data_IF_735551970145
#
_entry.id   IF_735551970145
#
_cell.length_a   1.000
_cell.length_b   1.000
_cell.length_c   1.000
_cell.angle_alpha   90.00
_cell.angle_beta   90.00
_cell.angle_gamma   90.00
#
_symmetry.space_group_name_H-M   'P 1'
#
loop_
_entity.id
_entity.type
_entity.pdbx_description
1 polymer ?
#
# COMPACT_ATOMS: atom_id res chain seq x y z
N UNK A 1 70.31 -24.30 -35.65
CA UNK A 1 70.54 -23.09 -36.21
C UNK A 1 69.91 -22.76 -34.89
N UNK A 2 70.03 -21.67 -34.47
CA UNK A 2 69.08 -20.51 -33.80
C UNK A 2 68.45 -19.61 -34.49
N UNK A 3 67.20 -19.33 -34.30
CA UNK A 3 66.81 -18.14 -34.40
C UNK A 3 65.45 -17.05 -33.27
N UNK A 4 66.45 -16.19 -32.68
CA UNK A 4 66.01 -15.80 -31.57
C UNK A 4 64.87 -14.11 -32.41
N UNK A 5 63.57 -14.24 -31.81
CA UNK A 5 62.67 -13.19 -32.12
C UNK A 5 62.18 -12.63 -30.96
N UNK A 6 62.73 -11.38 -30.43
CA UNK A 6 62.19 -10.81 -29.11
C UNK A 6 61.75 -9.54 -30.35
N UNK A 7 60.19 -9.30 -29.74
CA UNK A 7 59.55 -7.96 -29.52
C UNK A 7 58.63 -8.02 -28.70
N UNK A 8 58.76 -6.75 -28.35
CA UNK A 8 57.87 -6.06 -26.99
C UNK A 8 56.84 -5.42 -26.38
N UNK A 9 55.68 -6.10 -26.03
CA UNK A 9 54.85 -5.47 -24.82
C UNK A 9 53.74 -3.81 -25.73
N UNK A 10 52.87 -3.56 -24.75
CA UNK A 10 52.26 -3.85 -23.57
C UNK A 10 50.39 -3.84 -23.83
N UNK A 11 50.19 -4.17 -22.39
CA UNK A 11 48.81 -3.80 -22.13
C UNK A 11 47.26 -3.65 -23.18
N UNK A 12 46.17 -4.72 -22.79
CA UNK A 12 44.99 -3.72 -22.40
C UNK A 12 44.87 -4.93 -21.12
N UNK A 13 44.61 -4.47 -20.08
CA UNK A 13 43.69 -5.03 -19.09
C UNK A 13 42.46 -4.29 -19.37
N UNK A 14 41.13 -5.31 -19.62
CA UNK A 14 39.82 -4.90 -19.53
C UNK A 14 39.84 -5.66 -18.19
N UNK A 15 39.62 -5.16 -17.58
CA UNK A 15 38.91 -5.21 -15.81
C UNK A 15 37.46 -4.56 -16.49
N UNK A 16 36.63 -5.34 -16.52
CA UNK A 16 35.47 -5.13 -16.59
C UNK A 16 34.43 -6.16 -15.81
N UNK A 17 34.04 -5.56 -14.79
CA UNK A 17 32.74 -6.02 -14.02
C UNK A 17 32.92 -5.58 -12.56
N UNK A 18 32.48 -3.64 -12.99
CA UNK A 18 31.89 -3.28 -11.59
C UNK A 18 30.29 -3.59 -11.89
N UNK A 19 29.53 -3.49 -11.25
CA UNK A 19 27.89 -3.62 -11.21
C UNK A 19 27.38 -5.12 -11.17
N UNK A 20 27.82 -5.46 -10.12
CA UNK A 20 26.65 -6.79 -9.10
C UNK A 20 26.10 -5.97 -8.34
N UNK A 21 25.47 -4.63 -8.49
CA UNK A 21 24.72 -4.00 -7.28
C UNK A 21 23.57 -5.38 -7.10
N UNK A 22 23.95 -5.67 -6.09
CA UNK A 22 23.49 -7.25 -5.44
C UNK A 22 21.92 -6.38 -5.54
N UNK A 23 20.35 -6.53 -6.38
CA UNK A 23 19.41 -6.70 -6.00
C UNK A 23 19.11 -7.28 -4.46
N UNK A 24 18.63 -6.17 -3.48
CA UNK A 24 18.21 -6.40 -2.84
C UNK A 24 16.54 -6.36 -2.86
N UNK A 25 16.36 -7.90 -2.30
CA UNK A 25 14.60 -8.13 -2.92
C UNK A 25 14.24 -7.49 -2.37
N UNK A 26 13.38 -6.40 -3.88
CA UNK A 26 12.51 -5.53 -3.13
C UNK A 26 11.35 -6.66 -2.32
N UNK A 27 10.94 -6.13 -1.10
CA UNK A 27 10.21 -6.99 -0.24
C UNK A 27 8.80 -6.59 -0.81
N UNK A 28 8.41 -7.49 -1.23
CA UNK A 28 6.79 -6.96 -2.15
C UNK A 28 5.86 -7.00 -1.03
N UNK A 29 5.28 -5.02 -1.32
CA UNK A 29 4.41 -5.04 -0.82
C UNK A 29 3.02 -5.48 -1.42
N UNK A 30 2.49 -6.12 -0.69
CA UNK A 30 1.12 -6.81 -1.11
C UNK A 30 -0.30 -6.74 -0.68
N UNK A 31 -1.13 -6.17 -1.73
CA UNK A 31 -2.94 -5.93 -0.92
C UNK A 31 -2.95 -7.60 -0.33
N UNK A 32 -3.87 -7.78 1.25
CA UNK A 32 -4.05 -8.71 1.12
C UNK A 32 -5.54 -8.56 1.17
N UNK A 33 -6.70 -7.61 1.17
CA UNK A 33 -8.19 -7.38 1.67
C UNK A 33 -8.62 -6.22 1.39
N UNK A 34 -9.50 -6.28 1.24
CA UNK A 34 -10.10 -5.05 1.06
C UNK A 34 -11.73 -5.13 1.31
N UNK A 35 -12.53 -4.02 1.79
CA UNK A 35 -13.83 -4.66 2.24
C UNK A 35 -14.25 -3.19 2.84
N UNK A 36 -15.74 -3.32 3.42
CA UNK A 36 -16.17 -2.07 3.79
C UNK A 36 -16.14 -2.04 4.92
N UNK A 37 -16.14 -0.48 6.01
CA UNK A 37 -16.00 -0.33 6.78
C UNK A 37 -17.07 0.65 7.62
N UNK A 38 -17.46 0.71 9.00
CA UNK A 38 -18.03 1.54 9.54
C UNK A 38 -16.64 3.30 9.76
N UNK A 39 -16.70 3.77 9.63
CA UNK A 39 -16.00 5.33 9.96
C UNK A 39 -15.73 5.15 11.32
N UNK A 40 -16.50 4.57 12.29
CA UNK A 40 -16.20 4.28 13.53
C UNK A 40 -15.02 3.07 13.96
N UNK A 41 -15.18 2.07 13.15
CA UNK A 41 -13.88 1.23 13.20
C UNK A 41 -12.48 1.82 12.76
N UNK A 42 -12.54 3.06 11.95
CA UNK A 42 -11.64 3.73 11.65
C UNK A 42 -10.78 4.72 13.00
N UNK A 43 -11.83 5.08 13.45
CA UNK A 43 -11.59 5.76 14.70
C UNK A 43 -10.89 5.11 15.78
N UNK A 44 -11.88 4.02 16.16
CA UNK A 44 -11.15 2.85 17.37
C UNK A 44 -10.07 2.30 16.85
N UNK A 45 -9.48 2.55 15.73
CA UNK A 45 -7.79 2.14 14.98
C UNK A 45 -6.86 3.06 15.72
N UNK A 46 -6.86 4.24 15.47
CA UNK A 46 -6.77 5.50 14.83
C UNK A 46 -6.36 5.77 16.57
N UNK A 47 -7.31 5.51 17.07
CA UNK A 47 -6.66 5.47 19.02
C UNK A 47 -6.02 4.24 19.68
N UNK A 48 -5.76 3.19 18.70
CA UNK A 48 -4.76 2.04 19.25
C UNK A 48 -3.55 2.67 19.64
N UNK A 49 -3.42 3.60 20.17
CA UNK A 49 -2.09 3.96 20.39
C UNK A 49 -0.65 3.05 20.94
N UNK A 50 -0.96 1.75 21.06
CA UNK A 50 0.33 0.37 21.61
C UNK A 50 0.46 -0.16 19.76
N UNK A 51 -0.15 -0.17 18.99
CA UNK A 51 -0.38 -1.24 17.64
C UNK A 51 0.03 0.34 16.54
N UNK A 52 -1.21 1.39 16.50
CA UNK A 52 -0.55 2.29 15.76
C UNK A 52 0.44 3.20 15.60
N UNK A 53 1.29 3.01 14.36
CA UNK A 53 2.68 3.73 14.44
C UNK A 53 2.76 5.16 13.93
N UNK A 54 1.34 5.30 12.69
CA UNK A 54 1.67 6.33 12.40
C UNK A 54 0.08 6.56 11.55
N UNK A 55 -0.62 7.89 11.36
CA UNK A 55 -1.80 8.36 10.33
C UNK A 55 -2.12 9.32 9.66
N UNK A 56 -2.90 9.37 8.74
CA UNK A 56 -2.59 10.86 8.08
C UNK A 56 -3.05 10.65 6.74
N UNK A 57 -3.31 11.55 5.74
CA UNK A 57 -3.36 11.55 4.12
C UNK A 57 -2.61 11.24 3.44
N UNK A 58 -3.56 10.69 2.22
CA UNK A 58 -2.83 10.09 1.58
C UNK A 58 -1.11 10.96 1.08
N UNK A 59 -1.01 11.77 1.14
CA UNK A 59 -0.11 13.22 0.86
C UNK A 59 0.85 12.96 1.37
N UNK A 60 1.03 12.46 2.88
CA UNK A 60 2.01 12.37 4.01
C UNK A 60 2.62 11.02 4.05
N UNK A 61 1.92 9.98 3.18
CA UNK A 61 2.46 8.93 3.30
C UNK A 61 3.73 8.85 2.45
N UNK A 62 4.13 9.55 1.76
CA UNK A 62 5.61 9.11 0.79
C UNK A 62 6.38 9.35 1.34
N UNK A 63 6.58 10.50 2.60
CA UNK A 63 7.28 10.96 3.80
C UNK A 63 6.98 10.40 5.21
N UNK A 64 6.20 9.47 6.15
CA UNK A 64 5.96 8.61 6.82
C UNK A 64 7.33 7.76 6.94
N UNK A 65 8.20 7.92 8.24
CA UNK A 65 9.19 7.27 8.85
C UNK A 65 8.84 5.80 8.89
N UNK A 66 7.62 5.37 8.90
CA UNK A 66 7.14 3.90 9.34
C UNK A 66 6.72 3.61 7.79
N UNK A 67 6.62 3.93 6.57
CA UNK A 67 6.40 3.68 5.74
C UNK A 67 7.88 3.25 4.89
N UNK A 68 7.92 2.10 4.44
CA UNK A 68 8.75 1.32 3.39
C UNK A 68 8.14 0.45 2.31
N UNK A 69 7.33 1.03 1.55
CA UNK A 69 6.70 0.98 0.12
C UNK A 69 6.68 1.39 -1.15
N UNK A 70 5.88 0.83 -1.84
CA UNK A 70 5.37 1.66 -3.50
C UNK A 70 4.61 2.73 -3.23
N UNK A 71 4.88 3.76 -3.15
CA UNK A 71 4.16 4.94 -3.43
C UNK A 71 2.90 4.81 -4.14
N UNK A 72 3.69 5.03 -5.16
CA UNK A 72 2.94 5.25 -6.69
C UNK A 72 1.82 4.16 -6.94
N UNK A 73 2.08 2.82 -6.24
CA UNK A 73 1.08 1.86 -6.40
C UNK A 73 0.23 1.97 -5.28
N UNK A 74 0.25 2.34 -4.53
CA UNK A 74 -0.99 3.41 -3.36
C UNK A 74 -1.40 4.01 -3.84
N UNK A 75 -0.54 5.35 -4.38
CA UNK A 75 -1.36 6.40 -4.66
C UNK A 75 -2.59 6.19 -5.89
N UNK A 76 -1.83 5.31 -6.56
CA UNK A 76 -2.68 5.22 -8.05
C UNK A 76 -3.92 3.82 -7.41
N UNK A 77 -3.82 3.18 -6.51
CA UNK A 77 -4.92 2.14 -5.82
C UNK A 77 -5.60 3.42 -5.53
N UNK A 78 -5.34 3.79 -4.08
CA UNK A 78 -6.35 4.99 -4.02
C UNK A 78 -7.45 5.87 -4.63
N UNK A 79 -7.02 6.16 -5.78
CA UNK A 79 -8.00 6.68 -6.84
C UNK A 79 -8.98 5.80 -7.21
N UNK A 80 -8.73 4.67 -7.04
CA UNK A 80 -9.81 3.92 -7.59
C UNK A 80 -10.51 2.89 -6.91
N UNK A 81 -10.41 3.19 -5.49
CA UNK A 81 -10.99 2.70 -3.91
C UNK A 81 -12.07 2.52 -4.21
N UNK A 82 -13.26 3.73 -4.59
CA UNK A 82 -14.52 4.03 -4.47
C UNK A 82 -15.07 3.74 -6.13
N UNK A 83 -13.96 3.06 -7.22
CA UNK A 83 -14.86 2.56 -8.16
C UNK A 83 -15.66 1.57 -7.93
N UNK A 84 -17.00 0.85 -8.96
CA UNK A 84 -17.82 0.59 -8.66
C UNK A 84 -18.91 0.68 -7.63
N UNK A 85 -19.06 1.58 -6.61
CA UNK A 85 -19.61 2.40 -5.59
C UNK A 85 -20.75 3.15 -6.11
N UNK A 86 -21.75 3.13 -5.43
CA UNK A 86 -22.88 4.30 -5.48
C UNK A 86 -23.13 4.79 -4.16
N UNK A 87 -22.85 6.10 -3.78
CA UNK A 87 -22.98 6.14 -2.46
C UNK A 87 -24.32 6.39 -2.06
N UNK A 88 -25.05 6.36 -0.57
CA UNK A 88 -26.39 6.10 -0.37
C UNK A 88 -26.31 6.65 0.68
N UNK A 89 -27.53 7.43 1.39
CA UNK A 89 -27.56 7.51 2.98
C UNK A 89 -27.35 6.45 3.74
N UNK A 90 -27.93 5.24 3.20
CA UNK A 90 -28.04 4.25 4.12
C UNK A 90 -27.57 2.89 3.39
N UNK A 91 -27.09 1.90 3.72
CA UNK A 91 -26.90 0.58 3.09
C UNK A 91 -27.72 -0.12 3.22
N UNK A 92 -28.55 -0.71 2.28
CA UNK A 92 -29.61 -1.59 2.63
C UNK A 92 -31.00 -1.90 1.53
N UNK A 93 -31.52 -2.59 1.94
CA UNK A 93 -32.82 -3.09 1.26
C UNK A 93 -34.27 -1.33 1.28
N UNK A 94 -33.77 -0.35 0.88
CA UNK A 94 -34.76 0.51 1.41
C UNK A 94 -35.11 1.09 -0.61
N UNK A 95 -36.25 1.78 -0.26
CA UNK A 95 -36.93 1.86 -1.98
C UNK A 95 -36.04 2.91 -2.32
N UNK A 96 -35.41 4.12 -1.26
CA UNK A 96 -34.27 5.14 -2.06
C UNK A 96 -33.48 4.09 -2.74
N UNK A 97 -32.86 3.52 -2.65
CA UNK A 97 -31.88 2.44 -3.57
C UNK A 97 -32.28 0.97 -4.15
N UNK A 98 -33.77 1.57 -4.67
CA UNK A 98 -34.75 0.49 -5.84
C UNK A 98 -33.10 0.66 -7.15
N UNK A 99 -32.48 -0.66 -7.57
CA UNK A 99 -31.93 -0.67 -8.94
C UNK A 99 -30.58 -0.65 -8.32
N UNK A 100 -29.66 -0.54 -7.06
CA UNK A 100 -28.66 -0.28 -6.80
C UNK A 100 -28.23 -1.74 -6.42
N UNK A 101 -27.00 -2.67 -6.96
CA UNK A 101 -26.98 -4.17 -6.23
C UNK A 101 -26.61 -3.88 -5.11
N UNK A 102 -26.51 -4.99 -3.91
CA UNK A 102 -26.07 -4.51 -2.38
C UNK A 102 -24.90 -4.19 -2.04
N UNK A 103 -24.18 -4.93 -3.12
CA UNK A 103 -22.32 -4.96 -3.03
C UNK A 103 -21.66 -3.55 -3.72
N UNK A 104 -22.95 -3.23 -4.37
CA UNK A 104 -22.40 -2.06 -5.04
C UNK A 104 -22.67 -0.44 -4.05
N UNK A 105 -23.53 -0.38 -2.98
CA UNK A 105 -24.08 0.53 -2.27
C UNK A 105 -22.73 0.47 -1.30
N UNK A 106 -22.49 1.79 -1.01
CA UNK A 106 -21.66 2.56 0.07
C UNK A 106 -22.29 3.74 0.73
N UNK A 107 -22.14 3.50 2.20
CA UNK A 107 -22.82 4.09 2.80
C UNK A 107 -22.51 5.66 3.36
N UNK A 108 -22.97 6.97 3.39
CA UNK A 108 -22.23 7.78 3.63
C UNK A 108 -21.47 7.81 5.27
N UNK A 109 -21.50 6.49 6.19
CA UNK A 109 -20.96 6.38 7.15
C UNK A 109 -20.06 5.00 7.10
N UNK A 110 -19.75 4.68 6.30
CA UNK A 110 -19.08 4.10 5.79
C UNK A 110 -17.29 4.37 4.84
N UNK A 111 -16.54 3.34 4.69
CA UNK A 111 -15.14 3.74 3.76
C UNK A 111 -14.82 2.52 3.36
N UNK A 112 -14.25 2.38 2.06
CA UNK A 112 -13.94 1.32 1.42
C UNK A 112 -12.38 1.24 2.13
N UNK A 113 -12.17 0.35 2.98
CA UNK A 113 -10.37 -0.18 2.84
C UNK A 113 -9.84 -1.45 2.29
N UNK A 114 -8.33 -1.17 1.93
CA UNK A 114 -7.31 -1.91 1.35
C UNK A 114 -6.27 -1.94 2.51
N UNK A 115 -5.43 -3.56 2.56
CA UNK A 115 -5.08 -3.81 3.30
C UNK A 115 -3.44 -4.22 2.76
N UNK A 116 -2.65 -3.53 3.14
CA UNK A 116 -0.98 -3.62 2.36
C UNK A 116 -0.37 -4.55 3.54
N UNK A 117 0.64 -5.97 2.99
CA UNK A 117 2.03 -6.24 4.32
C UNK A 117 2.66 -5.04 3.20
N UNK A 118 3.71 -4.19 4.40
CA UNK A 118 4.88 -3.66 4.05
C UNK A 118 5.86 -4.40 4.20
N UNK A 119 6.98 -4.08 3.19
CA UNK A 119 8.50 -4.72 3.53
C UNK A 119 8.81 -4.94 4.87
N UNK A 120 8.78 -3.65 5.79
CA UNK A 120 9.11 -3.63 6.92
C UNK A 120 8.22 -5.06 7.93
N UNK A 121 7.37 -5.78 7.80
CA UNK A 121 6.38 -6.55 8.26
C UNK A 121 5.30 -5.26 9.68
N UNK A 122 5.30 -4.29 9.04
CA UNK A 122 4.47 -3.29 9.21
C UNK A 122 3.00 -3.48 8.34
N UNK A 123 2.19 -2.86 8.69
CA UNK A 123 0.85 -3.23 7.80
C UNK A 123 0.39 -1.76 7.63
N UNK A 124 0.02 -1.59 6.21
CA UNK A 124 -0.38 -0.18 6.08
C UNK A 124 -2.68 -0.72 5.58
N UNK A 125 -2.99 0.24 5.87
CA UNK A 125 -4.14 0.39 5.89
C UNK A 125 -4.92 1.39 5.06
N UNK A 126 -5.40 1.50 3.70
CA UNK A 126 -5.33 2.92 3.36
C UNK A 126 -6.63 2.27 3.21
N UNK A 127 -7.69 4.16 3.00
CA UNK A 127 -9.18 3.62 3.52
C UNK A 127 -9.78 4.93 2.88
N UNK A 128 -10.87 5.04 2.15
CA UNK A 128 -11.09 6.51 1.67
C UNK A 128 -12.65 6.30 2.07
N UNK A 129 -13.29 7.43 2.41
CA UNK A 129 -14.93 7.75 2.66
C UNK A 129 -14.93 8.41 1.32
N UNK A 130 -16.51 8.36 1.27
CA UNK A 130 -17.34 9.08 -0.16
C UNK A 130 -17.58 10.95 0.69
N UNK A 131 -16.85 10.60 1.87
CA UNK A 131 -17.12 12.45 1.79
C UNK A 131 -15.99 13.41 1.89
N UNK A 132 -14.79 12.33 1.95
CA UNK A 132 -13.75 13.25 1.36
C UNK A 132 -13.02 13.09 0.01
N UNK A 133 -12.43 13.83 -0.14
CA UNK A 133 -11.71 13.81 -1.72
C UNK A 133 -10.58 13.38 -1.97
N UNK A 134 -9.90 12.84 -0.95
CA UNK A 134 -8.46 11.63 -0.41
C UNK A 134 -8.68 10.85 0.13
N UNK A 135 -7.79 10.07 0.15
CA UNK A 135 -7.52 8.70 0.83
C UNK A 135 -6.89 8.53 2.12
N UNK A 136 -7.26 8.45 3.19
CA UNK A 136 -6.73 8.18 4.12
C UNK A 136 -6.12 7.11 4.73
N UNK A 137 -4.11 6.44 5.86
CA UNK A 137 -3.91 5.60 6.44
C UNK A 137 -3.66 5.64 7.30
N UNK A 138 -3.59 4.22 7.86
CA UNK A 138 -2.74 3.62 8.79
C UNK A 138 -1.80 2.70 9.16
N UNK A 139 -0.37 3.46 9.54
CA UNK A 139 0.35 2.38 9.59
C UNK A 139 0.24 1.49 10.77
N UNK A 140 0.76 0.29 11.06
CA UNK A 140 0.55 -0.56 12.38
C UNK A 140 1.31 -1.39 12.41
N UNK A 141 2.06 -1.94 13.80
CA UNK A 141 2.93 -3.11 14.27
C UNK A 141 2.21 -4.43 14.00
N UNK A 142 3.02 -5.15 13.58
CA UNK A 142 2.59 -6.39 13.07
C UNK A 142 1.94 -7.10 15.02
N UNK A 143 0.94 -7.63 14.72
CA UNK A 143 0.45 -8.17 16.00
C UNK A 143 -0.72 -9.02 16.39
N UNK A 144 -1.23 -9.99 17.16
CA UNK A 144 -1.97 -10.62 17.99
C UNK A 144 -3.57 -9.67 17.93
N UNK A 145 -3.74 -8.87 17.21
CA UNK A 145 -5.35 -7.80 17.36
C UNK A 145 -5.63 -7.39 15.75
N UNK A 146 -5.37 -8.39 14.96
CA UNK A 146 -6.10 -8.40 13.78
C UNK A 146 -7.03 -9.21 13.39
N UNK A 147 -8.48 -8.18 14.53
CA UNK A 147 -9.51 -9.01 14.23
C UNK A 147 -10.26 -8.17 13.14
N UNK A 148 -9.89 -8.52 12.06
CA UNK A 148 -10.35 -8.24 10.81
C UNK A 148 -11.77 -8.52 10.77
N UNK A 149 -13.20 -7.92 10.32
CA UNK A 149 -13.89 -9.00 10.46
C UNK A 149 -14.12 -9.89 9.40
N UNK A 150 -14.18 -11.14 9.53
CA UNK A 150 -14.51 -12.19 8.83
C UNK A 150 -15.60 -12.14 8.36
#
# INVERSE_FOLDING_TARGET
>A
MKFTLKFTQPLVLVLSLLMGALCWPSQAQSEIRQGILPLTRFDDWEDQSEMTLSTGFLSDLETDPNFEGDYDFIYGDAAQILDGYRIVERAGYFPENAGIPRDQQLARAEAIYRFYNLPNRNALILYRTPLEDTARYIIRRPGTGFLLPQ
#
